data_IF_225926383965
#
_entry.id   IF_225926383965
#
_cell.length_a   1.000
_cell.length_b   1.000
_cell.length_c   1.000
_cell.angle_alpha   90.00
_cell.angle_beta   90.00
_cell.angle_gamma   90.00
#
_symmetry.space_group_name_H-M   'P 1'
#
loop_
_entity.id
_entity.type
_entity.pdbx_description
1 polymer ?
#
# COMPACT_ATOMS: atom_id res chain seq x y z
N UNK A 1 38.94 59.90 -37.60
CA UNK A 1 37.76 60.07 -36.72
C UNK A 1 37.39 58.64 -36.60
N UNK A 2 37.55 58.67 -34.99
CA UNK A 2 36.78 57.56 -34.07
C UNK A 2 36.07 56.55 -34.71
N UNK A 3 36.25 55.21 -33.98
CA UNK A 3 35.83 54.51 -32.69
C UNK A 3 36.57 53.17 -32.70
N UNK A 4 36.78 52.70 -30.91
CA UNK A 4 36.92 51.43 -31.00
C UNK A 4 36.33 49.87 -30.99
N UNK A 5 37.28 48.93 -31.03
CA UNK A 5 37.15 47.51 -30.27
C UNK A 5 36.20 46.32 -30.70
N UNK A 6 36.20 45.03 -30.13
CA UNK A 6 36.91 44.66 -29.28
C UNK A 6 37.30 43.27 -29.75
N UNK A 7 38.06 42.20 -28.68
CA UNK A 7 38.59 41.16 -28.50
C UNK A 7 37.47 39.66 -28.94
N UNK A 8 38.68 38.51 -28.70
CA UNK A 8 38.49 37.16 -28.80
C UNK A 8 39.89 36.39 -28.61
N UNK A 9 39.85 35.43 -27.31
CA UNK A 9 40.38 33.91 -27.65
C UNK A 9 41.69 33.73 -27.77
N UNK A 10 42.83 33.16 -26.85
CA UNK A 10 43.78 32.36 -26.77
C UNK A 10 43.99 31.23 -26.20
N UNK A 11 44.06 30.24 -26.79
CA UNK A 11 44.09 28.64 -25.81
C UNK A 11 45.49 29.05 -25.46
N UNK A 12 45.47 27.48 -24.32
CA UNK A 12 46.79 26.75 -23.62
C UNK A 12 47.24 25.84 -24.26
N UNK A 13 48.16 25.35 -24.14
CA UNK A 13 48.99 23.65 -25.03
C UNK A 13 48.99 22.47 -24.45
N UNK A 14 49.06 21.62 -25.48
CA UNK A 14 48.97 20.10 -24.89
C UNK A 14 50.65 19.74 -24.28
N UNK A 15 50.27 18.30 -24.15
CA UNK A 15 51.76 17.55 -23.47
C UNK A 15 52.84 17.38 -22.85
N UNK A 16 52.80 17.14 -21.79
CA UNK A 16 53.92 16.29 -20.89
C UNK A 16 53.31 14.89 -20.54
N UNK A 17 53.71 13.92 -20.26
CA UNK A 17 53.84 12.49 -20.27
C UNK A 17 54.73 12.31 -19.19
N UNK A 18 54.53 11.78 -18.02
CA UNK A 18 55.79 11.24 -17.48
C UNK A 18 54.99 9.60 -17.17
N UNK A 19 56.30 8.94 -17.22
CA UNK A 19 56.36 7.04 -17.20
C UNK A 19 55.26 6.22 -15.48
N UNK A 20 55.30 5.21 -15.32
CA UNK A 20 54.31 3.94 -14.64
C UNK A 20 54.79 3.79 -13.52
N UNK A 21 55.03 4.09 -12.36
CA UNK A 21 54.85 3.20 -10.97
C UNK A 21 54.63 3.89 -10.23
N UNK A 22 53.10 3.48 -9.50
CA UNK A 22 52.56 4.16 -7.88
C UNK A 22 51.26 3.68 -8.15
N UNK A 23 50.94 2.03 -7.88
CA UNK A 23 49.67 1.84 -7.59
C UNK A 23 49.20 2.49 -6.25
N UNK A 24 47.56 2.71 -6.21
CA UNK A 24 47.34 3.45 -4.92
C UNK A 24 46.47 4.58 -4.78
N UNK A 25 45.65 5.00 -5.97
CA UNK A 25 44.59 6.17 -5.61
C UNK A 25 43.62 5.86 -5.01
N UNK A 26 43.50 5.33 -4.22
CA UNK A 26 41.94 5.53 -3.38
C UNK A 26 41.51 6.64 -2.85
N UNK A 27 40.93 7.54 -3.33
CA UNK A 27 40.54 8.80 -3.28
C UNK A 27 39.91 9.31 -1.69
N UNK A 28 40.26 9.75 -0.91
CA UNK A 28 40.09 10.20 0.42
C UNK A 28 39.51 11.76 -0.12
N UNK A 29 38.06 11.58 0.47
CA UNK A 29 37.49 12.99 -0.17
C UNK A 29 36.37 13.29 -0.93
N UNK A 30 35.33 12.82 -0.85
CA UNK A 30 33.63 13.45 -0.81
C UNK A 30 32.86 12.92 -0.25
N UNK A 31 32.58 13.02 1.14
CA UNK A 31 31.57 12.85 2.44
C UNK A 31 31.64 14.32 2.85
N UNK A 32 31.44 15.21 2.14
CA UNK A 32 31.04 16.65 2.90
C UNK A 32 30.41 17.40 2.17
N UNK A 33 29.40 16.71 2.30
CA UNK A 33 27.60 17.15 1.54
C UNK A 33 26.70 17.18 2.41
N UNK A 34 26.22 18.30 2.68
CA UNK A 34 24.75 18.82 3.65
C UNK A 34 24.69 17.91 4.86
N UNK A 35 25.52 18.01 6.21
CA UNK A 35 25.07 18.46 7.31
C UNK A 35 24.42 19.67 7.54
N UNK A 36 23.04 20.05 6.84
CA UNK A 36 21.80 20.94 7.56
C UNK A 36 22.31 20.39 8.92
N UNK A 37 22.67 21.40 10.06
CA UNK A 37 22.70 21.08 11.63
C UNK A 37 21.00 20.98 11.81
N UNK A 38 20.38 19.40 11.61
CA UNK A 38 19.34 19.24 11.84
C UNK A 38 19.60 19.59 13.40
N UNK A 39 19.09 20.36 14.16
CA UNK A 39 18.62 19.86 15.73
C UNK A 39 17.67 19.23 15.82
N UNK A 40 17.67 17.65 16.06
CA UNK A 40 17.52 16.27 16.76
C UNK A 40 17.04 16.94 18.11
N UNK A 41 15.96 16.56 18.57
CA UNK A 41 15.73 16.74 20.09
C UNK A 41 16.46 15.72 20.84
N UNK A 42 17.42 16.00 22.08
CA UNK A 42 18.03 15.43 23.33
C UNK A 42 17.81 14.12 23.11
N UNK A 43 18.70 13.34 23.06
CA UNK A 43 18.67 11.39 23.42
C UNK A 43 17.87 10.75 22.28
N UNK A 44 17.73 11.40 20.94
CA UNK A 44 17.98 10.88 19.82
C UNK A 44 18.46 9.31 19.33
N UNK A 45 17.87 8.26 19.23
CA UNK A 45 18.84 7.25 19.05
C UNK A 45 19.62 7.05 17.58
N UNK A 46 20.92 6.67 17.42
CA UNK A 46 20.90 6.35 16.47
C UNK A 46 20.76 5.54 15.32
N UNK A 47 20.51 4.26 15.67
CA UNK A 47 19.16 4.35 14.39
C UNK A 47 18.22 5.03 14.15
N UNK A 48 17.41 4.80 15.14
CA UNK A 48 16.26 6.49 14.50
C UNK A 48 16.57 7.67 13.43
N UNK A 49 17.68 7.88 13.27
CA UNK A 49 18.72 9.15 12.88
C UNK A 49 19.05 8.68 11.47
N UNK A 50 19.54 7.43 11.70
CA UNK A 50 19.77 6.68 10.39
C UNK A 50 18.53 6.53 9.85
N UNK A 51 17.41 6.05 10.11
CA UNK A 51 16.26 5.81 9.69
C UNK A 51 15.58 7.15 9.06
N UNK A 52 15.36 8.00 9.68
CA UNK A 52 15.20 9.78 9.59
C UNK A 52 16.07 9.74 8.40
N UNK A 53 17.34 9.74 8.06
CA UNK A 53 18.14 10.54 6.84
C UNK A 53 17.32 9.47 5.44
N UNK A 54 17.12 8.14 5.91
CA UNK A 54 16.42 7.70 4.52
C UNK A 54 15.16 8.50 3.79
N UNK A 55 14.33 8.92 4.75
CA UNK A 55 13.21 9.40 4.95
C UNK A 55 13.15 10.71 4.53
N UNK A 56 14.00 11.20 4.73
CA UNK A 56 14.05 12.57 4.61
C UNK A 56 15.08 13.12 2.87
N UNK A 57 15.32 12.01 2.32
CA UNK A 57 15.82 11.88 1.09
C UNK A 57 14.69 12.30 0.24
N UNK A 58 16.17 13.54 -1.25
CA UNK A 58 14.89 14.15 -2.11
C UNK A 58 13.74 12.93 -3.00
N UNK A 59 14.32 12.04 -3.21
CA UNK A 59 13.60 10.64 -3.87
C UNK A 59 13.05 9.65 -3.01
N UNK A 60 12.65 10.40 -1.54
CA UNK A 60 12.06 9.46 -0.71
C UNK A 60 10.76 9.07 -1.37
N UNK A 61 10.41 7.19 -1.32
CA UNK A 61 9.12 6.82 -1.43
C UNK A 61 8.19 7.01 -0.65
N UNK A 62 8.49 7.95 0.69
CA UNK A 62 7.19 8.30 1.87
C UNK A 62 6.58 9.40 1.06
N UNK A 63 5.55 9.22 1.77
CA UNK A 63 4.50 10.84 1.61
C UNK A 63 4.85 11.67 2.26
N UNK A 64 4.27 12.80 1.86
CA UNK A 64 4.42 13.93 2.42
C UNK A 64 4.24 14.13 4.31
N UNK A 65 3.09 13.57 4.32
CA UNK A 65 2.64 13.28 5.82
C UNK A 65 3.24 12.71 6.64
N UNK A 66 4.09 11.12 5.97
CA UNK A 66 5.19 10.35 6.85
C UNK A 66 6.44 11.48 6.95
N UNK A 67 6.58 12.44 6.11
CA UNK A 67 7.82 13.33 5.93
C UNK A 67 7.85 14.04 7.03
N UNK A 68 6.31 14.36 7.55
CA UNK A 68 6.72 15.65 8.56
C UNK A 68 6.10 15.52 9.70
N UNK A 69 5.19 14.03 10.14
CA UNK A 69 5.66 12.75 11.36
C UNK A 69 7.23 12.37 11.45
N UNK A 70 7.55 12.29 10.42
CA UNK A 70 9.12 11.57 10.91
C UNK A 70 9.73 13.18 11.54
N UNK A 71 9.80 14.14 10.72
CA UNK A 71 10.32 15.71 10.99
C UNK A 71 10.31 16.10 12.56
N UNK A 72 8.69 15.79 13.49
CA UNK A 72 8.14 16.04 13.97
C UNK A 72 8.89 14.70 15.01
N UNK A 73 8.53 14.01 15.11
CA UNK A 73 9.39 12.81 16.07
C UNK A 73 10.82 13.09 16.03
N UNK A 74 11.77 13.29 15.51
CA UNK A 74 13.01 13.65 15.78
C UNK A 74 13.39 14.89 15.88
N UNK A 75 12.59 15.92 16.19
CA UNK A 75 13.13 17.43 16.22
C UNK A 75 12.04 18.03 17.80
N UNK A 76 10.92 17.32 17.45
CA UNK A 76 9.68 18.33 18.77
C UNK A 76 10.29 17.84 19.70
N UNK A 77 11.18 18.80 21.03
CA UNK A 77 11.85 18.48 22.43
C UNK A 77 10.68 17.83 23.37
N UNK A 78 9.23 17.70 23.17
CA UNK A 78 8.50 16.80 24.31
C UNK A 78 8.99 15.21 23.93
N UNK A 79 9.82 15.07 22.94
CA UNK A 79 10.28 13.55 22.43
C UNK A 79 11.44 12.95 23.49
N UNK A 80 12.10 13.95 23.96
CA UNK A 80 12.97 13.82 24.57
C UNK A 80 12.56 12.70 25.69
N UNK A 81 11.46 13.10 26.63
CA UNK A 81 11.01 12.24 27.55
C UNK A 81 10.72 10.99 27.01
N UNK A 82 10.13 10.80 25.31
CA UNK A 82 10.23 9.68 24.93
C UNK A 82 11.34 8.70 25.34
N UNK A 83 12.52 9.41 24.42
CA UNK A 83 13.76 9.03 24.10
C UNK A 83 14.68 8.51 24.95
N UNK A 84 14.36 9.07 26.26
CA UNK A 84 14.95 8.90 27.71
C UNK A 84 14.11 8.14 28.31
N UNK A 85 13.47 7.41 27.57
CA UNK A 85 12.33 6.79 29.18
C UNK A 85 12.92 5.77 29.74
N UNK A 86 13.09 5.28 30.92
CA UNK A 86 13.92 4.11 31.28
C UNK A 86 12.42 3.02 31.32
N UNK A 87 11.36 3.43 31.25
CA UNK A 87 9.54 2.84 30.89
C UNK A 87 9.89 1.93 29.35
N UNK A 88 11.17 2.58 28.83
CA UNK A 88 11.13 1.37 27.06
C UNK A 88 12.16 0.27 27.67
N UNK A 89 11.65 -0.69 27.90
CA UNK A 89 12.57 -2.21 28.36
C UNK A 89 13.49 -2.29 27.19
N UNK A 90 12.94 -2.68 25.73
CA UNK A 90 13.41 -3.24 24.64
C UNK A 90 14.18 -1.80 24.21
N UNK A 91 14.13 -0.57 24.40
CA UNK A 91 15.24 0.60 23.87
C UNK A 91 16.66 0.31 24.23
N UNK A 92 16.56 -0.57 25.50
CA UNK A 92 17.86 -0.95 25.95
C UNK A 92 18.08 -2.99 25.63
N UNK A 93 17.47 -3.53 25.02
CA UNK A 93 17.19 -4.72 24.94
C UNK A 93 18.59 -5.21 23.75
N UNK A 94 18.58 -6.56 23.88
CA UNK A 94 19.53 -7.20 22.52
C UNK A 94 19.24 -6.72 21.70
N UNK A 95 18.30 -6.64 20.78
CA UNK A 95 17.78 -5.73 19.62
C UNK A 95 17.37 -4.44 19.69
N UNK A 96 17.50 -3.76 20.07
CA UNK A 96 17.26 -2.07 20.50
C UNK A 96 17.59 -1.52 19.28
N UNK A 97 18.91 -1.92 18.16
CA UNK A 97 18.68 -1.02 16.94
C UNK A 97 18.17 -1.82 16.28
N UNK A 98 17.87 -2.63 16.03
CA UNK A 98 16.38 -3.37 15.25
C UNK A 98 15.06 -2.87 15.65
N UNK A 99 14.62 -2.94 17.04
CA UNK A 99 13.07 -2.08 17.48
C UNK A 99 13.27 -0.72 16.95
N UNK A 100 14.32 0.12 17.21
CA UNK A 100 13.96 1.56 17.51
C UNK A 100 13.83 1.77 15.54
N UNK A 101 14.70 1.27 14.82
CA UNK A 101 14.16 1.28 13.44
C UNK A 101 12.84 0.75 12.95
N UNK A 102 12.12 -0.25 13.19
CA UNK A 102 10.55 -0.95 13.44
C UNK A 102 9.96 -0.09 14.15
N UNK A 103 10.31 0.84 15.25
CA UNK A 103 9.04 1.36 15.96
C UNK A 103 8.93 2.91 15.31
N UNK A 104 9.73 3.32 14.75
CA UNK A 104 10.15 4.60 13.71
C UNK A 104 8.84 4.21 13.02
N UNK A 105 9.23 2.84 11.79
CA UNK A 105 8.41 2.88 10.69
C UNK A 105 7.10 2.62 10.90
N UNK A 106 6.80 1.84 11.88
CA UNK A 106 5.61 2.20 12.66
C UNK A 106 5.14 3.38 12.53
N UNK A 107 4.87 3.98 13.79
CA UNK A 107 5.07 5.46 14.13
C UNK A 107 4.98 6.09 12.67
N UNK A 108 5.44 6.08 11.95
CA UNK A 108 5.43 6.94 10.51
C UNK A 108 4.10 6.63 9.74
N UNK A 109 4.01 5.20 9.64
CA UNK A 109 3.00 4.15 8.76
C UNK A 109 1.40 4.41 9.13
N UNK A 110 1.53 4.50 10.73
CA UNK A 110 0.43 5.04 11.70
C UNK A 110 -0.10 6.56 11.90
N UNK A 111 0.87 7.38 11.22
CA UNK A 111 0.52 9.20 11.10
C UNK A 111 0.21 8.91 9.54
N UNK A 112 0.18 8.33 8.37
CA UNK A 112 -0.23 8.35 7.09
C UNK A 112 -1.35 7.40 6.75
N UNK A 113 -1.67 6.90 7.72
CA UNK A 113 -3.01 6.18 7.75
C UNK A 113 -4.00 6.78 7.60
N UNK A 114 -4.71 7.72 6.38
CA UNK A 114 -5.88 8.05 6.12
C UNK A 114 -7.05 7.23 6.45
N UNK A 115 -7.88 7.35 7.22
CA UNK A 115 -9.14 6.90 7.63
C UNK A 115 -9.94 7.28 7.12
N UNK A 116 -10.20 8.50 6.47
CA UNK A 116 -11.43 9.13 6.33
C UNK A 116 -11.09 8.53 4.55
N UNK A 117 -9.84 8.70 3.85
CA UNK A 117 -9.99 8.18 2.62
C UNK A 117 -10.60 7.03 2.30
N UNK A 118 -9.86 5.87 3.19
CA UNK A 118 -10.34 4.53 3.35
C UNK A 118 -11.37 4.06 3.43
N UNK A 119 -12.58 5.06 4.48
CA UNK A 119 -14.44 4.95 4.92
C UNK A 119 -15.06 5.78 3.25
N UNK A 120 -14.58 6.12 2.50
CA UNK A 120 -14.50 7.04 1.10
C UNK A 120 -14.32 5.86 0.00
N UNK A 121 -13.21 5.39 0.31
CA UNK A 121 -12.84 4.33 -0.84
C UNK A 121 -14.07 2.99 -0.80
N UNK A 122 -14.37 2.62 0.40
CA UNK A 122 -15.23 1.47 0.92
C UNK A 122 -16.80 1.67 -0.05
N UNK A 123 -17.50 3.58 0.32
CA UNK A 123 -18.13 4.22 -0.04
C UNK A 123 -18.60 3.87 -1.31
N UNK A 124 -17.42 4.63 -2.33
CA UNK A 124 -17.39 4.56 -3.82
C UNK A 124 -17.40 2.65 -4.52
N UNK A 125 -17.02 2.31 -3.57
CA UNK A 125 -16.63 0.71 -3.86
C UNK A 125 -18.32 -0.29 -3.63
N UNK A 126 -19.19 0.39 -2.56
CA UNK A 126 -20.48 0.45 -2.49
C UNK A 126 -21.57 0.49 -3.65
N UNK A 127 -20.81 2.16 -4.21
CA UNK A 127 -21.65 2.48 -5.35
C UNK A 127 -21.56 1.47 -6.74
N UNK A 128 -20.14 1.37 -6.88
CA UNK A 128 -19.68 1.16 -8.04
C UNK A 128 -20.35 -0.16 -8.15
N UNK A 129 -20.41 -1.37 -7.07
CA UNK A 129 -21.17 -2.17 -6.79
C UNK A 129 -22.58 -2.56 -6.84
N UNK A 130 -23.14 -1.57 -6.28
CA UNK A 130 -24.69 -1.03 -6.78
C UNK A 130 -24.56 -1.16 -8.16
N UNK A 131 -23.65 -0.20 -8.84
CA UNK A 131 -24.34 0.28 -10.21
C UNK A 131 -23.82 -1.33 -11.09
N UNK A 132 -23.04 -1.83 -10.74
CA UNK A 132 -22.38 -3.04 -11.06
C UNK A 132 -23.46 -4.54 -11.57
N UNK A 133 -23.72 -4.42 -10.47
CA UNK A 133 -25.46 -5.21 -10.09
C UNK A 133 -26.46 -4.75 -10.99
N UNK A 134 -27.23 -3.14 -10.84
CA UNK A 134 -27.91 -3.54 -12.09
C UNK A 134 -27.72 -3.41 -13.37
N UNK A 135 -26.45 -2.81 -13.83
CA UNK A 135 -25.91 -2.90 -15.11
C UNK A 135 -25.86 -4.47 -15.67
N UNK A 136 -25.60 -5.30 -14.83
CA UNK A 136 -25.36 -6.66 -15.13
C UNK A 136 -26.93 -7.47 -15.04
N UNK A 137 -27.93 -6.68 -14.64
CA UNK A 137 -29.44 -7.12 -14.62
C UNK A 137 -29.99 -6.60 -15.73
N UNK A 138 -29.43 -5.79 -16.20
CA UNK A 138 -29.71 -5.30 -17.95
C UNK A 138 -29.65 -5.57 -18.79
N UNK A 139 -27.96 -6.25 -18.85
CA UNK A 139 -26.78 -6.80 -19.61
C UNK A 139 -27.89 -8.72 -19.64
N UNK A 140 -27.83 -9.16 -18.91
CA UNK A 140 -28.42 -10.16 -18.20
C UNK A 140 -29.78 -10.63 -19.44
N UNK A 141 -30.79 -10.00 -19.08
CA UNK A 141 -32.33 -9.03 -19.19
C UNK A 141 -31.95 -9.40 -21.20
N UNK A 142 -31.16 -8.42 -21.37
CA UNK A 142 -31.08 -8.08 -23.14
C UNK A 142 -30.36 -9.30 -23.74
N UNK A 143 -29.34 -9.64 -23.38
CA UNK A 143 -28.84 -11.06 -23.70
C UNK A 143 -29.46 -12.32 -23.92
N UNK A 144 -30.26 -12.48 -22.98
CA UNK A 144 -31.24 -13.86 -22.77
C UNK A 144 -32.64 -13.44 -23.85
N UNK A 145 -32.93 -12.25 -24.04
CA UNK A 145 -34.14 -11.19 -24.65
C UNK A 145 -33.78 -12.06 -26.14
N UNK A 146 -32.35 -11.87 -26.74
CA UNK A 146 -31.62 -12.25 -27.93
C UNK A 146 -31.49 -13.32 -28.30
N UNK A 147 -30.96 -14.35 -27.41
CA UNK A 147 -31.03 -15.82 -27.44
C UNK A 147 -32.06 -16.45 -27.33
N UNK A 148 -33.35 -16.10 -27.01
CA UNK A 148 -34.94 -16.26 -27.13
C UNK A 148 -35.36 -15.73 -28.09
N UNK A 149 -35.15 -14.99 -29.01
CA UNK A 149 -36.02 -14.42 -29.91
C UNK A 149 -35.19 -15.01 -31.55
N UNK A 150 -33.72 -15.59 -31.03
CA UNK A 150 -32.83 -16.10 -32.43
C UNK A 150 -33.82 -17.38 -33.24
N UNK A 151 -34.39 -18.08 -32.80
CA UNK A 151 -35.27 -18.98 -33.09
C UNK A 151 -36.26 -18.61 -34.18
N UNK A 152 -36.54 -17.19 -33.97
CA UNK A 152 -37.26 -16.78 -34.60
C UNK A 152 -37.55 -15.62 -35.28
N UNK A 153 -36.18 -14.79 -35.04
CA UNK A 153 -35.92 -13.90 -35.70
C UNK A 153 -35.61 -14.49 -37.26
N UNK A 154 -35.22 -13.22 -37.80
CA UNK A 154 -34.06 -13.44 -39.90
C UNK A 154 -33.44 -12.79 -39.67
N UNK A 155 -32.58 -12.82 -38.12
CA UNK A 155 -31.31 -11.76 -38.54
C UNK A 155 -30.51 -13.10 -37.52
N UNK A 156 -29.34 -13.30 -38.19
CA UNK A 156 -27.90 -14.02 -37.52
C UNK A 156 -27.32 -13.43 -36.66
N UNK A 157 -27.53 -14.01 -35.62
CA UNK A 157 -26.62 -13.53 -34.27
C UNK A 157 -24.72 -13.70 -34.53
N UNK A 158 -23.83 -12.66 -34.73
CA UNK A 158 -22.53 -13.51 -34.39
C UNK A 158 -22.69 -14.75 -33.53
N UNK A 159 -21.64 -15.51 -33.48
CA UNK A 159 -21.20 -16.99 -32.46
C UNK A 159 -21.13 -16.64 -31.60
N UNK A 160 -20.16 -15.75 -31.26
CA UNK A 160 -19.54 -14.89 -29.92
C UNK A 160 -20.51 -14.49 -29.09
N UNK A 161 -21.77 -14.50 -29.77
CA UNK A 161 -22.47 -13.68 -28.06
C UNK A 161 -23.61 -14.89 -27.79
N UNK A 162 -23.47 -16.13 -28.44
CA UNK A 162 -24.24 -17.54 -27.99
C UNK A 162 -23.02 -18.64 -27.95
N UNK A 163 -22.03 -18.21 -27.60
CA UNK A 163 -20.71 -19.09 -27.21
C UNK A 163 -19.73 -18.70 -26.49
N UNK A 164 -19.48 -19.20 -25.76
CA UNK A 164 -18.01 -17.98 -24.48
C UNK A 164 -17.37 -18.67 -25.28
N UNK A 165 -16.74 -19.92 -25.55
CA UNK A 165 -15.77 -20.05 -26.86
C UNK A 165 -15.20 -19.17 -27.27
N UNK A 166 -16.54 -18.74 -28.55
CA UNK A 166 -16.13 -17.89 -29.45
C UNK A 166 -15.94 -16.66 -28.66
N UNK A 167 -16.52 -16.05 -28.09
CA UNK A 167 -16.63 -15.11 -27.77
C UNK A 167 -14.56 -15.02 -26.75
N UNK A 168 -14.29 -15.92 -26.18
CA UNK A 168 -13.13 -16.12 -25.72
C UNK A 168 -12.09 -15.77 -27.09
N UNK A 169 -11.89 -16.83 -28.12
CA UNK A 169 -10.88 -16.71 -29.33
C UNK A 169 -11.44 -15.01 -29.60
N UNK A 170 -12.28 -14.29 -29.87
CA UNK A 170 -12.58 -12.91 -30.29
C UNK A 170 -12.14 -11.92 -29.54
N UNK A 171 -12.16 -12.37 -28.00
CA UNK A 171 -11.34 -11.24 -27.43
C UNK A 171 -9.94 -11.33 -26.78
N UNK A 172 -9.24 -12.69 -27.19
CA UNK A 172 -7.96 -12.85 -27.37
C UNK A 172 -7.26 -12.56 -28.72
N UNK A 173 -7.90 -12.25 -30.21
CA UNK A 173 -7.60 -11.55 -31.07
C UNK A 173 -7.74 -10.35 -31.22
N UNK A 174 -7.81 -9.87 -30.22
CA UNK A 174 -8.93 -8.22 -30.16
C UNK A 174 -7.38 -7.24 -29.66
N UNK A 175 -6.93 -6.48 -30.20
CA UNK A 175 -5.53 -5.83 -29.97
C UNK A 175 -5.98 -4.65 -29.14
N UNK A 176 -6.76 -3.98 -28.95
CA UNK A 176 -7.66 -3.46 -27.77
C UNK A 176 -8.02 -3.39 -26.50
N UNK A 177 -7.81 -5.40 -26.28
CA UNK A 177 -8.57 -5.84 -25.49
C UNK A 177 -7.37 -6.59 -24.14
N UNK A 178 -6.53 -7.03 -25.34
CA UNK A 178 -5.11 -8.37 -25.18
C UNK A 178 -3.84 -8.08 -25.63
N UNK A 179 -2.80 -7.26 -24.69
CA UNK A 179 -1.69 -7.35 -24.70
C UNK A 179 -1.16 -8.01 -25.67
N UNK A 180 0.29 -8.27 -26.45
CA UNK A 180 0.95 -8.97 -27.60
C UNK A 180 1.02 -10.05 -26.42
N UNK A 181 1.44 -9.68 -25.06
CA UNK A 181 2.38 -10.94 -24.41
C UNK A 181 1.26 -11.56 -23.61
N UNK A 182 0.03 -11.65 -23.46
CA UNK A 182 -1.15 -12.55 -23.77
C UNK A 182 -1.65 -13.02 -24.08
N UNK A 183 -1.27 -12.30 -25.31
CA UNK A 183 -2.11 -13.01 -26.23
C UNK A 183 -1.03 -13.74 -27.20
N UNK A 184 0.05 -13.83 -27.26
CA UNK A 184 1.38 -14.87 -27.29
C UNK A 184 1.12 -16.63 -25.86
N UNK A 185 0.60 -15.77 -25.17
CA UNK A 185 0.52 -16.73 -23.95
C UNK A 185 -0.78 -17.63 -24.53
N UNK A 186 -2.15 -17.03 -24.50
CA UNK A 186 -3.10 -17.38 -25.27
C UNK A 186 -3.19 -18.37 -26.41
N UNK A 187 -2.10 -18.07 -27.67
CA UNK A 187 -1.77 -18.97 -28.51
C UNK A 187 -0.99 -20.13 -28.08
N UNK A 188 -0.20 -20.05 -27.28
CA UNK A 188 0.52 -20.81 -26.66
C UNK A 188 -0.14 -22.00 -26.57
N UNK A 189 -0.87 -21.74 -25.63
CA UNK A 189 -1.06 -22.72 -24.11
C UNK A 189 -3.08 -22.52 -24.57
N UNK A 190 -3.79 -21.55 -24.33
CA UNK A 190 -5.37 -22.20 -24.19
C UNK A 190 -5.93 -22.54 -25.34
N UNK A 191 -5.53 -21.49 -26.64
CA UNK A 191 -5.61 -21.99 -28.29
C UNK A 191 -5.75 -23.55 -28.05
N UNK A 192 -4.39 -24.20 -28.62
CA UNK A 192 -4.72 -25.78 -28.21
C UNK A 192 -6.06 -26.18 -27.99
N UNK A 193 -6.27 -25.87 -26.65
CA UNK A 193 -7.07 -26.89 -25.83
C UNK A 193 -8.10 -26.15 -26.17
N UNK A 194 -8.63 -25.19 -26.42
CA UNK A 194 -10.05 -24.75 -27.19
C UNK A 194 -10.36 -25.61 -28.74
N UNK A 195 -9.48 -25.60 -29.57
CA UNK A 195 -9.19 -26.70 -30.27
C UNK A 195 -9.88 -27.53 -30.33
N UNK A 196 -9.35 -28.92 -29.05
CA UNK A 196 -9.49 -29.93 -28.42
C UNK A 196 -11.38 -29.65 -28.61
N UNK A 197 -11.37 -28.90 -27.89
CA UNK A 197 -13.31 -29.20 -27.26
C UNK A 197 -13.87 -28.33 -28.86
N UNK A 198 -13.84 -27.60 -29.64
CA UNK A 198 -14.48 -27.47 -31.02
C UNK A 198 -14.59 -28.73 -31.66
N UNK A 199 -13.17 -29.32 -32.18
CA UNK A 199 -13.47 -30.66 -32.19
C UNK A 199 -14.40 -31.79 -31.90
N UNK A 200 -14.56 -31.70 -30.49
CA UNK A 200 -15.77 -32.27 -29.71
C UNK A 200 -17.14 -32.26 -29.98
N UNK A 201 -17.55 -30.73 -30.00
CA UNK A 201 -18.52 -30.01 -29.92
C UNK A 201 -20.18 -31.08 -30.31
N UNK A 202 -19.86 -32.05 -30.76
CA UNK A 202 -20.79 -33.14 -31.14
C UNK A 202 -20.52 -34.25 -30.33
N UNK A 203 -20.13 -34.09 -29.15
CA UNK A 203 -20.11 -34.72 -27.45
C UNK A 203 -21.25 -34.19 -26.64
N UNK A 204 -22.38 -35.13 -26.36
CA UNK A 204 -22.99 -34.55 -25.13
C UNK A 204 -22.50 -34.45 -23.93
N UNK A 205 -21.10 -34.82 -23.41
CA UNK A 205 -20.33 -34.74 -22.10
C UNK A 205 -20.33 -33.36 -21.60
N UNK A 206 -20.05 -32.02 -22.68
CA UNK A 206 -19.59 -31.36 -22.46
C UNK A 206 -20.65 -29.74 -21.69
N UNK A 207 -20.95 -29.79 -20.87
CA UNK A 207 -21.28 -28.08 -20.55
C UNK A 207 -20.92 -27.32 -20.50
N UNK A 208 -21.26 -26.01 -22.49
CA UNK A 208 -20.37 -24.91 -22.22
C UNK A 208 -21.62 -23.89 -22.08
N UNK A 209 -21.10 -22.97 -21.00
CA UNK A 209 -22.36 -22.21 -20.79
C UNK A 209 -22.31 -20.94 -22.08
N UNK A 210 -23.44 -20.51 -22.16
CA UNK A 210 -24.00 -19.25 -22.65
C UNK A 210 -23.32 -17.76 -22.33
N UNK A 211 -23.19 -17.41 -23.21
CA UNK A 211 -23.08 -15.71 -22.69
C UNK A 211 -23.94 -15.27 -21.55
N UNK A 212 -25.14 -15.49 -21.85
CA UNK A 212 -26.51 -15.29 -20.84
C UNK A 212 -25.91 -15.78 -18.91
N UNK A 213 -25.45 -16.78 -19.59
CA UNK A 213 -25.87 -17.65 -18.09
C UNK A 213 -24.50 -17.10 -17.35
N UNK A 214 -23.39 -16.65 -17.81
CA UNK A 214 -21.97 -16.45 -17.37
C UNK A 214 -22.19 -14.67 -16.67
N UNK A 215 -23.09 -14.14 -17.76
CA UNK A 215 -23.28 -12.62 -17.14
C UNK A 215 -24.49 -12.74 -16.20
N UNK A 216 -25.47 -14.20 -15.93
CA UNK A 216 -26.04 -14.27 -14.53
C UNK A 216 -25.50 -14.76 -13.49
N UNK A 217 -24.29 -15.42 -14.02
CA UNK A 217 -23.46 -16.16 -12.69
C UNK A 217 -22.61 -15.14 -11.72
N UNK A 218 -22.29 -13.60 -12.49
CA UNK A 218 -21.40 -12.41 -12.31
C UNK A 218 -22.71 -11.87 -11.83
N UNK A 219 -23.65 -11.74 -12.25
CA UNK A 219 -24.83 -10.68 -11.86
C UNK A 219 -25.05 -11.62 -10.07
N UNK A 220 -25.52 -13.06 -9.89
CA UNK A 220 -25.53 -13.77 -8.41
C UNK A 220 -24.03 -13.07 -7.69
N UNK A 221 -22.98 -13.11 -8.10
CA UNK A 221 -21.84 -13.14 -7.46
C UNK A 221 -21.88 -11.17 -6.99
N UNK A 222 -21.83 -10.72 -8.12
CA UNK A 222 -21.77 -9.19 -7.64
C UNK A 222 -23.10 -8.78 -6.86
N UNK A 223 -24.17 -9.56 -6.28
CA UNK A 223 -25.29 -9.07 -5.53
C UNK A 223 -25.19 -9.42 -4.49
N UNK A 224 -24.66 -10.98 -4.33
CA UNK A 224 -23.91 -11.33 -3.20
C UNK A 224 -22.88 -10.33 -2.00
N UNK A 225 -22.32 -9.74 -3.01
CA UNK A 225 -21.58 -8.87 -2.68
C UNK A 225 -21.57 -7.30 -1.94
N UNK A 226 -22.84 -7.01 -3.00
CA UNK A 226 -23.49 -5.79 -2.74
C UNK A 226 -24.22 -6.30 -1.13
N UNK A 227 -25.02 -7.26 -1.02
CA UNK A 227 -25.68 -7.48 -0.31
C UNK A 227 -24.45 -7.33 1.59
N UNK A 228 -23.55 -8.46 1.47
CA UNK A 228 -22.36 -7.97 2.43
C UNK A 228 -22.20 -6.76 2.47
N UNK A 229 -22.06 -5.64 1.63
CA UNK A 229 -21.49 -4.59 1.79
C UNK A 229 -22.59 -3.48 1.72
N UNK A 230 -23.52 -3.43 2.25
CA UNK A 230 -24.59 -2.84 2.89
C UNK A 230 -24.84 -3.14 4.31
N UNK A 231 -24.14 -4.14 4.99
CA UNK A 231 -23.97 -3.67 6.43
C UNK A 231 -22.15 -4.01 6.96
N UNK A 232 -21.86 -3.34 7.47
CA UNK A 232 -20.54 -3.04 7.75
C UNK A 232 -19.66 -4.10 8.79
N UNK A 233 -20.74 -5.00 9.63
CA UNK A 233 -20.08 -6.86 9.84
C UNK A 233 -19.67 -7.47 9.58
N UNK A 234 -21.11 -7.60 7.53
CA UNK A 234 -20.68 -8.47 6.85
C UNK A 234 -19.70 -8.25 5.99
N UNK A 235 -19.48 -7.03 6.09
CA UNK A 235 -17.98 -6.66 4.54
C UNK A 235 -16.53 -7.58 4.68
N UNK A 236 -16.42 -7.95 3.80
CA UNK A 236 -15.43 -8.93 3.60
C UNK A 236 -14.00 -8.07 3.44
N UNK A 237 -13.72 -8.00 4.66
CA UNK A 237 -12.50 -7.72 5.55
C UNK A 237 -11.15 -8.43 4.96
N UNK A 238 -10.16 -7.44 4.91
CA UNK A 238 -8.67 -8.16 4.26
C UNK A 238 -7.88 -8.23 5.69
N UNK A 239 -8.79 -8.84 6.63
CA UNK A 239 -7.91 -9.14 7.99
C UNK A 239 -8.82 -8.69 9.07
N UNK A 240 -8.45 -8.97 10.18
CA UNK A 240 -9.59 -8.58 11.80
C UNK A 240 -9.00 -6.85 11.60
N UNK A 241 -7.74 -6.23 11.59
CA UNK A 241 -7.61 -5.16 11.98
C UNK A 241 -8.00 -3.96 11.42
N UNK A 242 -8.07 -4.19 9.69
CA UNK A 242 -9.55 -3.69 8.92
C UNK A 242 -11.11 -3.65 9.52
N UNK A 243 -11.29 -4.76 9.55
CA UNK A 243 -11.99 -4.69 10.38
C UNK A 243 -12.34 -3.60 12.17
N UNK A 244 -11.82 -4.02 12.67
CA UNK A 244 -11.53 -3.54 13.88
C UNK A 244 -11.10 -1.90 13.93
N UNK A 245 -10.84 -0.95 12.39
CA UNK A 245 -10.85 0.46 12.24
C UNK A 245 -12.14 0.45 11.99
N UNK A 246 -12.15 -0.23 10.49
CA UNK A 246 -13.47 0.59 10.08
C UNK A 246 -14.32 0.64 10.24
N UNK A 247 -15.27 -0.35 10.98
CA UNK A 247 -16.45 -0.90 11.64
C UNK A 247 -17.02 0.18 12.38
N UNK A 248 -16.49 0.89 13.47
CA UNK A 248 -16.76 1.98 13.88
C UNK A 248 -17.41 2.93 12.92
N UNK A 249 -18.79 3.91 13.18
CA UNK A 249 -19.23 4.71 12.80
C UNK A 249 -18.82 5.92 12.35
N UNK A 250 -17.85 6.46 13.44
CA UNK A 250 -16.98 7.76 13.75
C UNK A 250 -15.58 7.26 13.63
N UNK A 251 -14.99 8.05 12.87
CA UNK A 251 -13.56 8.42 12.28
C UNK A 251 -12.87 8.98 13.51
N UNK A 252 -11.95 8.66 13.84
CA UNK A 252 -10.84 9.43 14.83
C UNK A 252 -9.60 8.75 14.52
N UNK A 253 -8.56 9.79 14.42
CA UNK A 253 -7.26 9.61 13.87
C UNK A 253 -6.48 9.17 14.90
N UNK A 254 -6.46 9.60 16.04
CA UNK A 254 -5.78 9.34 17.52
C UNK A 254 -6.50 7.55 17.33
N UNK A 255 -7.56 7.16 17.77
CA UNK A 255 -8.23 5.66 17.49
C UNK A 255 -6.79 5.07 16.68
N UNK A 256 -7.05 5.29 15.04
CA UNK A 256 -6.36 4.87 13.82
C UNK A 256 -4.71 4.93 14.29
N UNK A 257 -4.58 5.76 14.64
CA UNK A 257 -2.97 5.98 14.88
C UNK A 257 -2.70 5.20 16.12
N UNK A 258 -3.23 5.07 17.10
CA UNK A 258 -3.11 3.88 18.49
C UNK A 258 -2.91 2.80 18.01
N UNK A 259 -4.14 1.95 16.91
CA UNK A 259 -4.37 1.15 17.21
C UNK A 259 -3.15 0.25 15.80
N UNK A 260 -2.85 1.29 14.85
CA UNK A 260 -1.98 0.88 13.30
C UNK A 260 -0.65 0.81 14.48
N UNK A 261 0.01 1.57 15.66
CA UNK A 261 1.32 1.27 16.36
C UNK A 261 0.89 -0.04 16.99
N UNK A 262 0.40 -0.10 17.55
CA UNK A 262 -0.19 -1.22 18.42
C UNK A 262 0.27 -2.99 17.73
N UNK A 263 -1.07 -3.09 16.84
CA UNK A 263 -0.75 -3.82 15.96
C UNK A 263 0.59 -4.33 14.95
N UNK A 264 1.20 -2.86 14.03
CA UNK A 264 2.84 -3.01 13.67
C UNK A 264 3.40 -3.59 14.58
N UNK A 265 3.60 -3.22 16.23
CA UNK A 265 4.54 -3.65 17.30
C UNK A 265 4.28 -5.21 17.36
N UNK A 266 2.68 -5.47 17.59
CA UNK A 266 2.46 -6.57 17.89
C UNK A 266 2.88 -8.09 16.66
N UNK A 267 2.79 -7.52 15.37
CA UNK A 267 3.37 -8.36 14.39
C UNK A 267 4.63 -8.83 14.40
N UNK A 268 5.41 -8.20 14.82
CA UNK A 268 7.01 -8.08 15.26
C UNK A 268 7.44 -7.86 16.41
N UNK A 269 6.52 -8.61 17.48
CA UNK A 269 6.74 -8.34 18.66
C UNK A 269 8.05 -9.13 19.28
N UNK A 270 8.48 -10.25 18.61
CA UNK A 270 9.64 -10.86 19.15
C UNK A 270 10.65 -9.77 18.69
N UNK A 271 10.94 -8.84 17.77
CA UNK A 271 12.55 -7.99 17.85
C UNK A 271 12.07 -6.92 19.04
N UNK A 272 11.00 -6.89 19.76
CA UNK A 272 10.75 -5.73 21.17
C UNK A 272 11.29 -6.68 22.28
N UNK A 273 12.32 -7.04 22.42
CA UNK A 273 13.27 -7.76 23.63
C UNK A 273 13.06 -6.84 24.78
N UNK A 274 13.45 -6.85 26.12
CA UNK A 274 14.54 -6.30 27.38
C UNK A 274 15.57 -7.10 27.39
N UNK A 275 16.41 -7.04 27.69
CA UNK A 275 18.35 -7.59 28.02
C UNK A 275 18.00 -9.14 28.97
N UNK A 276 16.63 -9.42 28.99
CA UNK A 276 16.69 -10.94 29.26
C UNK A 276 15.70 -11.50 28.47
N UNK A 277 15.92 -10.84 27.24
CA UNK A 277 14.78 -11.60 25.83
C UNK A 277 13.42 -11.78 26.48
N UNK A 278 12.95 -11.06 27.39
CA UNK A 278 11.66 -11.50 27.50
C UNK A 278 10.96 -10.27 26.68
N UNK A 279 10.00 -10.85 25.50
CA UNK A 279 8.88 -9.78 24.70
C UNK A 279 8.09 -8.65 25.47
N UNK A 280 8.60 -7.67 25.08
CA UNK A 280 8.18 -6.14 26.04
C UNK A 280 7.70 -5.12 24.67
N UNK A 281 7.06 -5.37 23.91
CA UNK A 281 6.65 -4.78 22.75
C UNK A 281 5.33 -3.67 23.11
N UNK A 282 4.73 -3.63 24.19
CA UNK A 282 3.58 -2.77 24.23
C UNK A 282 4.36 -1.28 24.43
N UNK A 283 3.90 -0.10 24.56
CA UNK A 283 4.78 1.37 24.79
C UNK A 283 3.41 1.24 25.52
N UNK A 284 4.30 1.99 27.07
CA UNK A 284 2.83 2.80 27.58
C UNK A 284 2.20 3.85 27.50
N UNK A 285 1.46 3.94 28.11
CA UNK A 285 -0.15 5.07 27.50
C UNK A 285 0.61 6.46 27.52
N UNK A 286 1.26 6.74 28.93
CA UNK A 286 2.19 8.08 28.56
C UNK A 286 2.63 7.99 27.55
N UNK A 287 4.08 7.32 27.11
CA UNK A 287 4.90 6.92 25.95
C UNK A 287 4.06 7.41 24.80
N UNK A 288 2.77 6.58 24.38
CA UNK A 288 1.98 6.26 23.01
C UNK A 288 1.21 7.50 22.77
N UNK A 289 1.14 8.07 23.67
CA UNK A 289 0.20 9.52 23.96
C UNK A 289 1.15 10.64 23.24
N UNK A 290 2.39 10.37 23.88
CA UNK A 290 3.05 11.41 23.20
C UNK A 290 3.79 11.25 22.30
N UNK A 291 3.60 10.27 21.75
CA UNK A 291 4.31 10.07 19.98
C UNK A 291 2.86 9.89 19.38
N UNK A 292 2.36 9.67 20.12
CA UNK A 292 1.10 10.01 19.00
C UNK A 292 0.71 11.70 18.30
N UNK A 293 0.51 12.39 19.28
CA UNK A 293 0.50 14.06 19.85
C UNK A 293 1.31 14.55 18.87
N UNK A 294 2.80 14.44 18.83
CA UNK A 294 4.07 14.38 17.98
C UNK A 294 3.62 14.36 16.85
N UNK A 295 3.41 13.25 16.24
CA UNK A 295 3.17 12.57 15.06
C UNK A 295 2.14 13.14 14.32
N UNK A 296 1.17 13.40 14.85
CA UNK A 296 0.03 14.21 14.19
C UNK A 296 0.11 15.71 14.32
N UNK A 297 0.76 15.96 15.18
CA UNK A 297 1.18 17.63 15.07
C UNK A 297 0.30 18.14 15.98
N UNK A 298 -0.16 17.46 17.40
CA UNK A 298 -0.83 18.20 18.28
C UNK A 298 -0.61 18.68 19.46
N UNK A 299 -1.08 19.59 19.91
CA UNK A 299 -0.62 20.49 21.19
C UNK A 299 -1.03 19.52 22.25
N UNK A 300 -0.95 19.75 23.45
CA UNK A 300 -1.04 19.20 24.90
C UNK A 300 -2.69 19.11 25.08
N UNK A 301 -2.89 18.20 24.70
CA UNK A 301 -4.36 17.42 24.84
C UNK A 301 -4.68 17.01 26.19
N UNK A 302 -5.26 18.06 27.42
CA UNK A 302 -6.34 17.42 28.66
C UNK A 302 -6.90 15.90 28.75
N UNK A 303 -6.35 14.95 29.58
CA UNK A 303 -6.74 13.41 29.20
C UNK A 303 -7.05 12.82 28.20
N UNK A 304 -5.62 13.13 27.39
CA UNK A 304 -5.03 12.32 26.42
C UNK A 304 -5.05 10.96 26.56
N UNK A 305 -4.11 10.50 27.31
CA UNK A 305 -3.44 9.12 27.76
C UNK A 305 -4.92 8.30 27.94
N UNK A 306 -5.93 8.72 28.92
CA UNK A 306 -7.12 8.32 29.06
C UNK A 306 -7.82 7.64 27.94
N UNK A 307 -7.85 8.93 26.75
CA UNK A 307 -8.35 8.66 25.29
C UNK A 307 -7.76 7.78 24.85
N UNK A 308 -6.28 7.69 24.62
CA UNK A 308 -5.29 6.33 24.17
C UNK A 308 -5.43 5.36 24.70
N UNK A 309 -5.92 4.84 25.79
CA UNK A 309 -5.88 3.72 26.97
C UNK A 309 -7.12 3.28 26.47
N UNK A 310 -8.26 4.17 26.08
CA UNK A 310 -9.58 3.88 25.77
C UNK A 310 -9.66 2.97 23.98
N UNK A 311 -8.74 3.23 23.13
CA UNK A 311 -8.28 2.99 22.17
C UNK A 311 -7.38 2.14 21.65
N UNK A 312 -6.95 1.80 22.36
CA UNK A 312 -5.68 0.46 22.74
C UNK A 312 -6.37 -0.66 21.84
N UNK A 313 -5.94 -1.59 21.12
CA UNK A 313 -6.11 -3.10 20.90
C UNK A 313 -5.90 -4.06 22.32
N UNK A 314 -6.93 -4.73 22.71
CA UNK A 314 -6.58 -5.48 23.47
C UNK A 314 -6.43 -6.88 22.39
N UNK A 315 -4.86 -7.24 22.47
CA UNK A 315 -4.73 -8.85 21.95
C UNK A 315 -4.76 -9.95 23.44
N UNK A 316 -6.23 -10.27 23.58
CA UNK A 316 -6.16 -11.43 23.82
C UNK A 316 -5.48 -12.56 23.73
N UNK A 317 -4.89 -13.38 24.80
CA UNK A 317 -3.88 -14.28 24.38
C UNK A 317 -4.57 -15.04 23.30
N UNK A 318 -4.87 -15.35 22.06
CA UNK A 318 -5.25 -15.59 20.83
C UNK A 318 -4.14 -16.68 20.68
N UNK A 319 -4.46 -17.83 21.20
CA UNK A 319 -3.82 -18.77 20.10
C UNK A 319 -3.12 -18.93 19.00
N UNK A 320 -2.16 -18.48 18.76
CA UNK A 320 -1.24 -19.38 17.72
C UNK A 320 -0.89 -21.11 18.11
#
# INVERSE_FOLDING_TARGET
>A
MRKCGPSSLGRPPENRTPSPAGSAFFVKGAYEGCAMNLDFCSGLPDPVRQAYALVDAVETPYSRASVQAARRLVRDPRMEAFYQSESLAWAYGSNADTAWRLWFDAALCAADSDEDLAREVIKRQQVNVSKLVQVLDEARGLVNDIEQDEASARISIPIEFSDVLHLLEATAQHPGIVDDYDRARYEENSRPRLDEIFRFNGSSACFIPSVAQLLTGLYVAASGLEAQLAHRETIPWRGQFAADQLTSQKSNKYRGYVRSVDRAMWDVRHEYVNENHAECWRLPDSLLALQCKVALGEGDLEGFVGRVRKSRIRFENDEL
#
